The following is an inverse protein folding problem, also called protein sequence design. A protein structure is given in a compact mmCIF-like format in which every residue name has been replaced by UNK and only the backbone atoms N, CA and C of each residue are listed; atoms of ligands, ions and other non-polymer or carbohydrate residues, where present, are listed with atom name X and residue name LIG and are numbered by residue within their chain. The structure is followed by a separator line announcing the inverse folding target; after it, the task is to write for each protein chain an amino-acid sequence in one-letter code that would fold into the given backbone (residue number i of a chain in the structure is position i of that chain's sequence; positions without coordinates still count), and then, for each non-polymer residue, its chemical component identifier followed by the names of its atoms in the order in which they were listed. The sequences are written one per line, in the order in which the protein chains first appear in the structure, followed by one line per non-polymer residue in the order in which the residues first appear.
data_IF_935041245230
#
_entry.id   IF_935041245230
#
_cell.length_a   1.000
_cell.length_b   1.000
_cell.length_c   1.000
_cell.angle_alpha   90.00
_cell.angle_beta   90.00
_cell.angle_gamma   90.00
#
_symmetry.space_group_name_H-M   'P 1'
#
loop_
_entity.id
_entity.type
_entity.pdbx_description
1 polymer ?
#
# COMPACT_ATOMS: atom_id res chain seq x y z
N UNK A 1 4.92 9.87 -26.85
CA UNK A 1 5.52 10.78 -26.43
C UNK A 1 5.48 11.14 -24.97
N UNK A 2 6.16 11.61 -23.90
CA UNK A 2 5.12 12.23 -23.13
C UNK A 2 6.09 13.52 -22.94
N UNK A 3 5.88 14.19 -23.62
CA UNK A 3 6.60 16.03 -23.10
C UNK A 3 6.12 16.22 -22.17
N UNK A 4 6.73 16.35 -20.83
CA UNK A 4 6.77 17.49 -19.68
C UNK A 4 7.92 17.71 -19.12
N UNK A 5 8.41 18.79 -20.18
CA UNK A 5 9.73 19.70 -19.63
C UNK A 5 8.71 20.96 -19.10
N UNK A 6 8.62 20.33 -17.26
CA UNK A 6 8.60 21.19 -16.66
C UNK A 6 9.66 21.22 -15.29
N UNK A 7 10.60 21.68 -15.16
CA UNK A 7 11.55 21.86 -13.80
C UNK A 7 10.64 21.77 -12.81
N UNK A 8 11.44 21.54 -11.39
CA UNK A 8 10.94 21.70 -10.60
C UNK A 8 10.03 23.14 -10.18
N UNK A 9 9.21 23.50 -9.51
CA UNK A 9 8.71 24.68 -9.11
C UNK A 9 9.57 25.46 -8.55
N UNK A 10 9.44 26.45 -8.68
CA UNK A 10 10.49 27.64 -7.74
C UNK A 10 9.80 27.77 -6.40
N UNK A 11 10.44 28.06 -5.23
CA UNK A 11 10.24 27.73 -3.95
C UNK A 11 9.09 28.63 -3.84
N UNK A 12 9.23 29.40 -4.18
CA UNK A 12 7.62 30.65 -4.16
C UNK A 12 6.44 30.29 -4.79
N UNK A 13 6.89 29.53 -6.09
CA UNK A 13 5.53 28.42 -6.48
C UNK A 13 5.22 27.85 -5.86
N UNK A 14 6.04 26.70 -5.44
CA UNK A 14 6.09 25.63 -4.32
C UNK A 14 5.00 26.45 -3.06
N UNK A 15 5.13 27.28 -2.46
CA UNK A 15 4.29 27.46 -1.34
C UNK A 15 3.23 27.97 -1.83
N UNK A 16 2.85 28.92 -2.91
CA UNK A 16 1.77 29.08 -3.77
C UNK A 16 0.89 28.21 -3.53
N UNK A 17 1.08 26.84 -4.29
CA UNK A 17 0.52 25.62 -4.63
C UNK A 17 -0.04 25.59 -3.13
N UNK A 18 0.89 25.15 -2.18
CA UNK A 18 0.87 24.71 -1.13
C UNK A 18 -0.50 25.95 0.24
N UNK A 19 -0.43 26.94 -0.06
CA UNK A 19 -1.45 28.02 0.42
C UNK A 19 -2.96 27.77 -0.36
N UNK A 20 -2.40 27.69 -1.99
CA UNK A 20 -3.78 27.46 -2.58
C UNK A 20 -4.36 26.07 -2.27
N UNK A 21 -3.85 25.02 -1.43
CA UNK A 21 -4.68 23.77 -1.51
C UNK A 21 -5.01 24.13 0.14
N UNK A 22 -4.25 24.59 0.90
CA UNK A 22 -5.04 25.04 2.05
C UNK A 22 -6.11 26.06 1.86
N UNK A 23 -5.91 27.20 1.09
CA UNK A 23 -7.40 27.27 1.00
C UNK A 23 -9.00 26.78 0.35
N UNK A 24 -8.43 25.95 -0.58
CA UNK A 24 -9.36 25.61 -1.32
C UNK A 24 -9.99 24.34 -0.81
N UNK A 25 -8.92 23.68 -0.24
CA UNK A 25 -8.64 22.06 0.02
C UNK A 25 -8.77 20.86 -1.95
N UNK A 26 -8.50 21.66 -2.38
CA UNK A 26 -8.50 21.25 -3.83
C UNK A 26 -6.85 20.56 -4.07
N UNK A 27 -6.75 19.03 -3.63
CA UNK A 27 -5.29 18.44 -4.08
C UNK A 27 -4.96 18.71 -5.11
N UNK A 28 -6.03 19.22 -6.31
CA UNK A 28 -4.59 19.20 -7.42
C UNK A 28 -3.60 20.30 -7.53
N UNK A 29 -3.88 21.20 -6.54
CA UNK A 29 -2.57 22.00 -6.24
C UNK A 29 -1.33 21.52 -5.68
N UNK A 30 -1.80 20.25 -4.80
CA UNK A 30 -0.65 19.54 -4.38
C UNK A 30 0.56 18.91 -5.95
N UNK A 31 -0.39 18.68 -6.53
CA UNK A 31 0.33 17.42 -7.74
C UNK A 31 1.82 18.15 -8.09
N UNK A 32 1.48 19.50 -8.84
CA UNK A 32 2.45 20.04 -9.60
C UNK A 32 3.90 20.84 -8.01
N UNK A 33 3.16 20.95 -6.79
CA UNK A 33 4.17 21.17 -5.58
C UNK A 33 5.00 20.20 -4.92
N UNK A 34 4.77 18.56 -5.27
CA UNK A 34 5.12 17.80 -4.52
C UNK A 34 6.72 17.82 -4.94
N UNK A 35 7.31 17.80 -6.01
CA UNK A 35 9.06 18.23 -6.26
C UNK A 35 9.69 19.79 -5.08
N UNK A 36 8.91 19.99 -4.60
CA UNK A 36 9.59 21.17 -3.89
C UNK A 36 9.08 21.21 -2.69
N UNK A 37 8.38 19.82 -2.03
CA UNK A 37 7.61 20.16 -0.70
C UNK A 37 8.75 19.48 -0.03
N UNK A 38 8.97 19.69 1.26
CA UNK A 38 8.95 18.49 2.40
C UNK A 38 8.81 17.01 2.64
N UNK A 39 9.43 15.96 2.74
CA UNK A 39 8.95 14.79 2.62
C UNK A 39 7.64 15.02 4.23
N UNK A 40 8.05 15.46 5.12
CA UNK A 40 7.38 15.09 6.42
C UNK A 40 5.77 15.77 6.03
N UNK A 41 6.25 16.81 5.67
CA UNK A 41 4.67 17.66 4.63
C UNK A 41 4.11 16.77 3.03
N UNK A 42 4.79 15.92 2.72
CA UNK A 42 4.01 15.15 1.28
C UNK A 42 2.98 14.07 2.34
N UNK A 43 3.76 13.54 3.17
CA UNK A 43 3.49 12.17 4.27
C UNK A 43 1.88 12.59 4.75
N UNK A 44 1.98 14.12 5.16
CA UNK A 44 1.15 14.67 6.08
C UNK A 44 0.09 14.56 4.84
N UNK A 45 -0.20 15.02 4.10
CA UNK A 45 -1.42 15.43 2.81
C UNK A 45 -1.54 14.32 1.96
N UNK A 46 -0.50 13.15 1.92
CA UNK A 46 -1.13 12.15 1.27
C UNK A 46 -2.33 11.72 0.70
N UNK A 47 -2.90 11.52 1.88
CA UNK A 47 -4.16 10.99 2.25
C UNK A 47 -5.20 12.06 1.28
N UNK A 48 -4.83 13.17 0.72
CA UNK A 48 -5.69 14.17 -0.01
C UNK A 48 -5.36 13.53 -1.07
N UNK A 49 -4.32 13.22 -1.46
CA UNK A 49 -3.63 12.85 -3.43
C UNK A 49 -4.92 11.59 -3.33
N UNK A 50 -5.49 10.59 -2.37
CA UNK A 50 -6.28 9.70 -3.31
C UNK A 50 -7.83 10.23 -3.10
N UNK A 51 -8.28 11.25 -2.98
CA UNK A 51 -9.56 11.80 -3.34
C UNK A 51 -9.14 12.47 -4.86
N UNK A 52 -7.73 12.40 -5.41
CA UNK A 52 -8.18 12.80 -6.90
C UNK A 52 -8.56 11.87 -7.89
N UNK A 53 -9.05 12.06 -9.25
CA UNK A 53 -8.56 11.34 -9.89
C UNK A 53 -7.85 10.70 -11.01
N UNK A 54 -7.86 9.22 -11.20
CA UNK A 54 -7.09 7.85 -11.08
C UNK A 54 -5.93 8.78 -11.93
N UNK A 55 -6.58 9.43 -13.12
CA UNK A 55 -5.11 10.17 -13.89
C UNK A 55 -4.16 11.17 -13.60
N UNK A 56 -4.77 11.88 -12.42
CA UNK A 56 -4.09 12.54 -11.30
C UNK A 56 -3.52 12.37 -10.62
N UNK A 57 -3.88 10.76 -9.76
CA UNK A 57 -3.41 10.61 -8.55
C UNK A 57 -2.17 9.76 -9.14
N UNK A 58 -2.09 8.92 -10.67
CA UNK A 58 -0.71 8.38 -11.33
C UNK A 58 0.07 9.46 -11.72
N UNK A 59 -0.58 10.73 -11.93
CA UNK A 59 0.31 11.74 -12.44
C UNK A 59 1.39 12.58 -10.79
N UNK A 60 0.32 12.58 -9.88
CA UNK A 60 1.57 12.63 -8.31
C UNK A 60 2.07 11.41 -8.18
N UNK A 61 1.68 10.53 -7.84
CA UNK A 61 2.75 8.89 -7.88
C UNK A 61 3.89 9.24 -8.82
N UNK A 62 3.73 9.65 -9.91
CA UNK A 62 5.28 9.40 -10.70
C UNK A 62 6.05 10.57 -10.12
N UNK A 63 5.79 11.84 -9.51
CA UNK A 63 6.20 12.90 -8.92
C UNK A 63 7.12 12.74 -7.75
N UNK A 64 6.21 11.77 -6.57
CA UNK A 64 6.72 11.18 -5.89
C UNK A 64 7.88 9.83 -6.09
N UNK A 65 7.81 9.45 -7.39
CA UNK A 65 8.38 8.05 -7.26
C UNK A 65 9.91 8.46 -8.41
N UNK A 66 9.75 10.07 -8.83
CA UNK A 66 10.94 10.20 -9.67
C UNK A 66 12.11 10.74 -9.00
N UNK A 67 13.08 10.94 -9.31
CA UNK A 67 14.38 11.32 -8.72
C UNK A 67 14.50 12.82 -8.39
N UNK A 68 14.64 13.60 -7.62
CA UNK A 68 14.07 14.92 -7.13
C UNK A 68 15.63 15.66 -7.86
N UNK A 69 15.38 16.78 -8.46
CA UNK A 69 16.88 17.35 -9.00
C UNK A 69 17.71 18.24 -7.79
N UNK A 70 17.26 18.39 -6.98
CA UNK A 70 18.00 18.75 -5.74
C UNK A 70 18.93 17.78 -4.91
N UNK A 71 18.55 16.59 -4.79
CA UNK A 71 18.89 15.70 -4.26
C UNK A 71 19.41 13.98 -5.07
N UNK A 72 18.71 14.13 -6.58
CA UNK A 72 18.99 12.99 -7.36
C UNK A 72 18.02 11.80 -6.24
N UNK A 73 18.05 11.74 -5.51
CA UNK A 73 16.42 10.68 -4.34
C UNK A 73 15.34 11.44 -4.79
N UNK A 74 14.43 9.85 -5.28
CA UNK A 74 12.40 9.72 -5.09
C UNK A 74 12.51 10.38 -3.54
N UNK A 75 11.16 11.28 -3.79
CA UNK A 75 10.79 11.55 -2.75
C UNK A 75 10.35 10.52 -2.18
N UNK A 76 9.21 9.52 -2.56
CA UNK A 76 9.25 8.26 -2.22
C UNK A 76 9.60 7.23 -2.44
N UNK A 77 9.63 6.20 -2.38
CA UNK A 77 9.88 4.49 -2.74
C UNK A 77 8.80 4.21 -3.13
N UNK A 78 8.50 2.87 -4.20
CA UNK A 78 7.34 2.21 -4.51
C UNK A 78 7.01 1.78 -3.45
N UNK A 79 7.50 1.28 -2.01
CA UNK A 79 7.25 0.44 -0.65
C UNK A 79 6.34 1.20 0.48
N UNK A 80 7.60 2.26 0.31
CA UNK A 80 6.57 3.58 0.95
C UNK A 80 5.12 4.11 0.68
N UNK A 81 4.74 3.84 -0.67
CA UNK A 81 3.65 4.59 -1.33
C UNK A 81 2.85 3.52 -0.73
N UNK A 82 3.03 1.72 -1.09
CA UNK A 82 2.35 1.28 -0.72
C UNK A 82 1.61 1.06 0.75
N UNK A 83 3.05 1.41 1.46
CA UNK A 83 3.14 1.70 3.56
C UNK A 83 1.92 2.81 3.85
N UNK A 84 2.09 3.97 2.57
CA UNK A 84 0.95 4.76 3.35
C UNK A 84 0.33 4.94 2.91
N UNK A 85 -0.63 4.19 1.40
CA UNK A 85 -1.96 3.94 1.30
C UNK A 85 -2.34 3.15 2.50
N UNK A 86 -1.68 1.91 3.06
CA UNK A 86 -2.00 1.17 4.64
C UNK A 86 -1.95 2.17 5.64
N UNK A 87 -1.29 3.09 6.03
CA UNK A 87 -1.84 4.07 7.08
C UNK A 87 -2.87 5.05 6.94
N UNK A 88 -3.78 5.52 5.72
CA UNK A 88 -4.69 5.96 5.26
C UNK A 88 -5.67 5.84 6.24
N UNK A 89 -6.44 6.25 7.14
CA UNK A 89 -7.08 6.12 8.46
C UNK A 89 -8.56 7.07 7.76
N UNK A 90 -9.74 6.16 7.50
CA UNK A 90 -11.32 6.01 6.99
C UNK A 90 -11.67 7.23 8.14
N UNK A 91 -11.49 7.27 9.39
CA UNK A 91 -11.65 8.07 10.47
C UNK A 91 -11.26 9.71 10.29
N UNK A 92 -9.73 9.48 10.69
CA UNK A 92 -9.03 10.29 10.76
C UNK A 92 -8.68 11.06 9.29
N UNK A 93 -8.68 10.53 8.73
CA UNK A 93 -8.14 10.89 7.16
C UNK A 93 -9.80 11.72 5.79
N UNK A 94 -10.60 10.90 6.59
CA UNK A 94 -12.12 10.77 5.43
C UNK A 94 -11.96 9.81 4.49
N UNK A 95 -11.19 10.13 4.61
CA UNK A 95 -10.71 8.51 3.05
C UNK A 95 -11.25 7.26 2.74
N UNK A 96 -12.56 6.79 2.09
CA UNK A 96 -12.93 5.59 2.31
C UNK A 96 -12.33 4.44 1.78
N UNK A 97 -12.42 3.47 2.53
CA UNK A 97 -11.04 2.24 2.04
C UNK A 97 -11.58 1.68 0.55
N UNK A 98 -13.20 1.60 0.32
CA UNK A 98 -13.03 1.85 -0.96
C UNK A 98 -12.21 2.69 -1.80
N UNK A 99 -12.13 4.06 -1.76
CA UNK A 99 -10.61 4.69 -2.42
C UNK A 99 -9.48 4.57 -2.49
N UNK A 100 -9.28 3.91 -1.39
CA UNK A 100 -7.79 3.77 -0.75
C UNK A 100 -7.48 2.62 -2.01
N UNK A 101 -8.34 1.27 -1.84
CA UNK A 101 -8.54 0.02 -2.77
C UNK A 101 -8.25 0.41 -4.17
N UNK A 102 -8.71 1.64 -4.53
CA UNK A 102 -8.91 2.18 -5.99
C UNK A 102 -7.61 2.90 -6.45
N UNK A 103 -7.15 3.21 -5.61
CA UNK A 103 -6.04 3.24 -5.65
C UNK A 103 -4.74 2.34 -5.55
N UNK A 104 -4.55 2.03 -5.13
CA UNK A 104 -3.78 0.48 -4.62
C UNK A 104 -3.81 -0.23 -5.72
N UNK A 105 -4.98 -0.85 -6.22
CA UNK A 105 -5.36 -1.51 -7.40
C UNK A 105 -4.55 -1.94 -8.45
N UNK A 106 -4.65 -0.21 -9.25
CA UNK A 106 -3.70 -0.01 -10.41
C UNK A 106 -2.45 0.04 -9.92
N UNK A 107 -1.70 0.25 -8.55
CA UNK A 107 0.08 0.10 -8.20
C UNK A 107 0.48 -1.17 -8.53
N UNK A 108 -0.24 -2.30 -8.39
CA UNK A 108 -0.26 -3.76 -8.30
C UNK A 108 -0.54 -4.72 -10.21
N UNK A 109 -0.53 -3.99 -10.85
CA UNK A 109 -0.74 -4.32 -12.14
C UNK A 109 0.24 -4.29 -12.64
N UNK A 110 0.08 -5.54 -14.31
CA UNK A 110 1.65 -5.59 -14.53
C UNK A 110 2.30 -4.53 -15.36
N UNK A 111 1.22 -3.44 -16.11
CA UNK A 111 1.70 -2.31 -16.09
C UNK A 111 2.46 -1.55 -15.47
N UNK A 112 2.28 -1.22 -14.32
CA UNK A 112 2.61 -0.51 -13.38
C UNK A 112 4.50 -1.27 -12.89
N UNK A 113 4.82 -2.60 -13.07
CA UNK A 113 5.81 -3.09 -12.77
C UNK A 113 6.96 -2.87 -12.45
N UNK A 114 7.32 -2.10 -13.61
CA UNK A 114 8.36 -1.37 -13.83
C UNK A 114 8.77 0.00 -12.43
N UNK A 115 7.63 0.28 -12.35
CA UNK A 115 7.49 1.01 -11.31
C UNK A 115 7.25 0.73 -9.22
N UNK A 116 6.53 -0.01 -9.47
CA UNK A 116 6.26 -1.21 -8.20
C UNK A 116 6.72 -2.27 -8.27
N UNK A 117 8.01 -3.15 -8.53
CA UNK A 117 8.58 -4.27 -8.49
C UNK A 117 7.85 -4.98 -7.19
N UNK A 118 8.18 -6.14 -7.33
CA UNK A 118 7.72 -7.33 -6.45
C UNK A 118 8.57 -7.13 -4.90
N UNK A 119 10.11 -6.39 -5.44
CA UNK A 119 10.73 -6.75 -4.33
C UNK A 119 10.01 -5.08 -3.23
N UNK A 120 9.29 -4.22 -4.01
CA UNK A 120 8.63 -3.25 -3.27
C UNK A 120 7.20 -3.48 -2.77
N UNK A 121 6.78 -4.63 -2.98
CA UNK A 121 5.49 -5.08 -1.88
C UNK A 121 5.87 -6.38 -1.19
N UNK A 122 7.26 -6.80 -1.36
CA UNK A 122 7.98 -7.69 -0.31
C UNK A 122 8.50 -6.88 1.10
N UNK A 123 8.76 -5.66 0.61
CA UNK A 123 9.37 -4.79 1.63
C UNK A 123 7.93 -4.51 2.57
N UNK A 124 7.18 -3.57 1.51
CA UNK A 124 5.84 -3.21 2.23
C UNK A 124 4.81 -4.35 3.26
N UNK A 125 4.92 -5.53 2.83
CA UNK A 125 4.53 -6.55 3.74
C UNK A 125 5.14 -7.04 4.94
N UNK A 126 6.77 -6.89 4.55
CA UNK A 126 7.32 -6.86 5.96
C UNK A 126 7.19 -5.90 7.21
N UNK A 127 7.16 -4.50 6.60
CA UNK A 127 6.91 -3.69 7.60
C UNK A 127 5.33 -3.77 7.88
N UNK A 128 4.12 -3.58 7.33
CA UNK A 128 2.92 -4.07 7.72
C UNK A 128 2.76 -4.73 8.36
N UNK A 129 3.54 -6.24 8.69
CA UNK A 129 3.04 -7.62 9.31
C UNK A 129 3.57 -6.59 10.80
N UNK A 130 4.10 -5.72 10.48
CA UNK A 130 4.76 -5.51 12.20
C UNK A 130 4.03 -5.03 13.34
N UNK A 131 2.82 -4.38 12.52
CA UNK A 131 2.00 -3.19 13.16
C UNK A 131 1.04 -3.74 14.01
N UNK A 132 0.58 -3.23 15.16
CA UNK A 132 -0.77 -4.07 15.78
C UNK A 132 -1.72 -2.65 15.66
N UNK A 133 -3.40 -2.56 15.90
CA UNK A 133 -3.69 -3.73 14.72
C UNK A 133 -3.17 -3.64 13.53
N UNK A 134 -3.48 -4.86 12.92
CA UNK A 134 -3.13 -5.28 11.04
C UNK A 134 -3.80 -3.82 10.54
N UNK A 135 -3.36 -3.57 9.57
CA UNK A 135 -3.91 -2.66 8.31
C UNK A 135 -4.72 -3.31 8.08
N UNK A 136 -5.93 -2.72 7.57
CA UNK A 136 -7.37 -3.41 6.97
C UNK A 136 -7.20 -3.85 5.98
N UNK A 137 -6.30 -3.60 5.15
CA UNK A 137 -6.13 -4.06 3.83
C UNK A 137 -5.16 -5.18 3.43
N UNK A 138 -4.04 -5.43 4.58
CA UNK A 138 -3.60 -6.26 4.88
C UNK A 138 -3.12 -7.95 4.10
N UNK A 139 -4.25 -8.22 4.73
CA UNK A 139 -4.38 -9.52 4.06
C UNK A 139 -4.96 -9.81 2.51
N UNK A 140 -5.78 -8.79 1.91
CA UNK A 140 -6.03 -8.53 0.66
C UNK A 140 -4.72 -8.22 -0.05
N UNK A 141 -3.77 -6.93 0.06
CA UNK A 141 -2.71 -6.86 -0.31
C UNK A 141 -1.58 -8.31 -0.15
N UNK A 142 -1.53 -9.05 0.90
CA UNK A 142 -0.98 -10.54 0.55
C UNK A 142 -1.30 -11.10 -0.21
N UNK A 143 -2.82 -11.36 -0.52
CA UNK A 143 -3.43 -12.36 -1.28
C UNK A 143 -3.02 -11.70 -3.06
N UNK A 144 -3.11 -10.75 -3.14
CA UNK A 144 -2.94 -9.45 -4.54
C UNK A 144 -1.23 -9.54 -4.83
N UNK A 145 -0.76 -9.21 -3.94
CA UNK A 145 1.01 -10.02 -3.98
C UNK A 145 1.71 -11.20 -4.53
N UNK A 146 0.83 -12.34 -3.62
CA UNK A 146 1.09 -13.45 -4.38
C UNK A 146 0.44 -13.95 -5.64
N UNK A 147 -0.74 -13.18 -5.99
CA UNK A 147 -1.33 -13.53 -7.95
C UNK A 147 -0.32 -12.43 -8.49
N UNK A 148 0.46 -11.37 -8.28
CA UNK A 148 1.24 -10.79 -9.13
C UNK A 148 2.81 -11.55 -9.16
N UNK A 149 2.87 -12.11 -8.08
CA UNK A 149 4.08 -12.43 -7.50
C UNK A 149 4.54 -13.61 -7.19
N UNK A 150 4.37 -14.68 -8.11
CA UNK A 150 4.19 -15.94 -7.90
C UNK A 150 5.71 -16.39 -6.93
N UNK A 151 6.53 -15.74 -7.51
CA UNK A 151 7.89 -16.21 -6.94
C UNK A 151 8.07 -15.57 -5.51
N UNK A 152 7.28 -14.88 -4.79
CA UNK A 152 7.53 -14.66 -3.21
C UNK A 152 6.61 -15.37 -2.65
N UNK A 153 6.00 -16.38 -3.41
CA UNK A 153 5.22 -17.57 -2.29
C UNK A 153 5.97 -18.03 -0.77
N UNK A 154 6.93 -18.26 -0.96
CA UNK A 154 7.97 -19.24 -0.04
C UNK A 154 7.71 -17.06 1.19
N UNK A 155 8.05 -16.57 1.25
CA UNK A 155 7.69 -15.21 1.75
C UNK A 155 6.10 -14.87 1.92
N UNK A 156 5.48 -15.16 1.54
CA UNK A 156 4.27 -15.15 1.94
C UNK A 156 3.86 -16.33 3.04
N UNK A 157 4.51 -17.43 2.46
CA UNK A 157 3.97 -18.53 3.80
C UNK A 157 4.50 -18.07 5.08
N UNK A 158 5.62 -17.17 5.38
CA UNK A 158 6.41 -17.22 6.36
C UNK A 158 5.93 -15.56 6.69
N UNK A 159 5.36 -15.29 6.23
CA UNK A 159 3.94 -14.16 6.30
C UNK A 159 2.77 -14.81 7.20
N UNK A 160 2.12 -15.51 6.72
CA UNK A 160 1.21 -16.38 7.09
C UNK A 160 1.62 -17.05 8.50
N UNK A 161 3.07 -18.10 8.43
CA UNK A 161 2.94 -18.24 10.13
C UNK A 161 3.10 -17.37 10.80
N UNK A 162 4.18 -15.96 10.68
CA UNK A 162 3.85 -14.98 11.28
C UNK A 162 2.53 -14.38 12.25
N UNK A 163 1.74 -14.48 11.56
CA UNK A 163 0.29 -14.23 11.58
C UNK A 163 -0.35 -15.16 12.50
N UNK A 164 0.23 -16.24 12.83
CA UNK A 164 -0.21 -17.44 13.72
C UNK A 164 -0.18 -16.60 15.07
N UNK A 165 0.93 -16.36 15.47
CA UNK A 165 1.66 -15.82 16.31
C UNK A 165 1.50 -14.42 17.09
N UNK A 166 0.79 -14.05 15.77
CA UNK A 166 -0.10 -12.56 16.46
C UNK A 166 -1.61 -12.70 16.76
N UNK A 167 -2.15 -14.17 16.74
CA UNK A 167 -3.49 -14.65 16.67
C UNK A 167 -4.18 -14.30 16.17
N UNK A 168 -4.16 -14.07 14.48
CA UNK A 168 -5.06 -13.16 13.26
C UNK A 168 -6.25 -13.68 13.57
N UNK A 169 -6.49 -14.81 14.17
CA UNK A 169 -8.31 -15.16 14.31
C UNK A 169 -8.69 -14.45 15.02
N UNK A 170 -8.07 -13.26 15.83
CA UNK A 170 -8.66 -12.00 16.66
C UNK A 170 -9.51 -11.49 15.81
N UNK A 171 -8.43 -11.35 14.08
CA UNK A 171 -9.58 -9.80 13.67
C UNK A 171 -9.75 -10.38 12.23
N UNK A 172 -11.05 -10.25 12.83
CA UNK A 172 -12.31 -11.47 11.95
C UNK A 172 -11.76 -11.03 10.71
N UNK A 173 -11.56 -9.84 9.92
CA UNK A 173 -11.67 -9.64 8.17
C UNK A 173 -10.06 -9.88 8.12
N UNK A 174 -8.90 -10.47 8.70
CA UNK A 174 -7.86 -10.20 8.44
C UNK A 174 -7.93 -12.22 8.70
N UNK A 175 -8.65 -12.62 9.55
CA UNK A 175 -8.51 -14.28 9.86
C UNK A 175 -9.21 -14.98 8.40
N UNK A 176 -10.42 -14.16 7.79
CA UNK A 176 -10.94 -14.63 6.35
C UNK A 176 -10.05 -14.53 5.33
N UNK A 177 -9.24 -13.74 5.04
CA UNK A 177 -7.61 -13.61 4.26
C UNK A 177 -6.61 -14.47 4.24
N UNK A 178 -6.44 -14.72 5.69
CA UNK A 178 -6.10 -15.48 6.01
C UNK A 178 -5.97 -16.99 5.69
N UNK A 179 -7.58 -17.07 5.58
CA UNK A 179 -7.92 -19.01 5.23
C UNK A 179 -8.02 -18.58 3.78
N UNK A 180 -8.44 -17.52 3.14
CA UNK A 180 -8.05 -17.71 1.33
C UNK A 180 -6.91 -17.94 1.15
N UNK A 181 -5.79 -17.07 1.45
CA UNK A 181 -4.59 -17.12 0.77
C UNK A 181 -4.02 -18.72 1.57
N UNK A 182 -4.29 -19.27 2.80
CA UNK A 182 -3.39 -20.58 3.72
C UNK A 182 -4.39 -21.57 2.03
N UNK A 183 -5.51 -21.56 1.79
CA UNK A 183 -6.51 -22.42 0.94
C UNK A 183 -5.62 -22.15 -0.44
N UNK A 184 -5.36 -20.92 -0.68
CA UNK A 184 -4.54 -21.07 -2.23
C UNK A 184 -3.55 -21.70 -2.00
N UNK A 185 -2.52 -21.64 -1.08
CA UNK A 185 -1.24 -22.25 -1.16
C UNK A 185 -1.31 -23.62 0.01
N UNK A 186 -2.43 -24.60 -0.67
CA UNK A 186 -2.35 -25.90 -0.09
C UNK A 186 -1.31 -26.97 -0.82
N UNK A 187 -0.81 -27.56 -0.27
CA UNK A 187 -0.88 -28.14 0.42
C UNK A 187 0.78 -27.29 1.48
N UNK A 188 1.50 -26.35 0.86
CA UNK A 188 2.38 -25.83 1.22
C UNK A 188 2.06 -24.72 2.31
N UNK A 189 1.06 -24.27 2.64
CA UNK A 189 0.44 -23.63 3.98
C UNK A 189 0.15 -24.60 4.99
N UNK A 190 0.25 -26.03 5.08
CA UNK A 190 0.17 -26.79 6.13
C UNK A 190 0.80 -26.71 7.41
N UNK A 191 2.51 -26.63 7.39
CA UNK A 191 2.78 -26.09 8.35
C UNK A 191 2.94 -25.10 9.07
N UNK A 192 2.13 -23.82 8.47
CA UNK A 192 1.54 -22.58 8.77
C UNK A 192 -0.13 -23.15 9.70
N UNK A 193 -1.02 -23.93 8.98
CA UNK A 193 -2.25 -24.36 9.43
C UNK A 193 -1.73 -25.22 11.37
N UNK A 194 -1.17 -25.75 10.78
CA UNK A 194 -0.42 -26.96 12.17
C UNK A 194 0.48 -26.11 13.68
N UNK A 195 0.48 -24.64 13.09
CA UNK A 195 1.18 -23.54 14.22
C UNK A 195 -0.54 -23.41 14.78
N UNK A 196 -1.69 -23.09 14.70
CA UNK A 196 -2.95 -23.08 15.27
C UNK A 196 -3.15 -23.74 16.43
N UNK A 197 -3.67 -22.72 17.09
CA UNK A 197 -4.08 -23.82 18.96
C UNK A 197 -5.62 -24.53 18.05
N UNK A 198 -5.89 -25.92 18.66
CA UNK A 198 -6.59 -26.77 18.66
C UNK A 198 -8.21 -26.36 17.49
N UNK A 199 -8.57 -25.42 18.49
CA UNK A 199 -10.09 -24.78 18.32
C UNK A 199 -9.67 -24.05 17.03
N UNK A 200 -9.49 -22.77 16.67
CA UNK A 200 -8.80 -22.45 15.45
C UNK A 200 -8.33 -23.44 14.43
N UNK A 201 -7.71 -24.63 14.78
CA UNK A 201 -7.33 -25.27 13.86
C UNK A 201 -8.13 -25.90 12.94
N UNK A 202 -9.40 -26.49 13.77
CA UNK A 202 -10.64 -27.00 13.82
C UNK A 202 -11.42 -25.79 12.88
N UNK A 203 -11.64 -25.00 13.51
CA UNK A 203 -12.44 -23.39 12.69
C UNK A 203 -11.55 -23.57 10.95
N UNK A 204 -10.79 -23.38 10.76
CA UNK A 204 -9.85 -22.80 9.77
C UNK A 204 -10.20 -24.36 8.76
N UNK A 205 -10.30 -25.70 9.35
CA UNK A 205 -10.36 -26.83 8.14
C UNK A 205 -11.99 -26.54 7.34
N UNK A 206 -12.78 -26.10 8.59
CA UNK A 206 -14.21 -26.61 8.14
C UNK A 206 -14.53 -25.00 7.17
N UNK A 207 -13.79 -24.10 7.60
CA UNK A 207 -13.57 -22.74 6.39
C UNK A 207 -13.21 -23.24 4.94
N UNK A 208 -12.03 -23.76 4.94
CA UNK A 208 -11.48 -24.55 3.70
C UNK A 208 -12.55 -25.30 3.27
N UNK A 209 -12.86 -26.01 3.88
CA UNK A 209 -13.65 -26.96 3.19
C UNK A 209 -14.84 -27.14 2.78
N UNK A 210 -15.39 -25.62 2.82
CA UNK A 210 -16.20 -24.91 2.47
C UNK A 210 -16.44 -23.64 1.43
#
# INVERSE_FOLDING_TARGET
VWHAEQGPLSGQLTQACVAKFESSKDALFLVPAIPGMQRAQVLQVFPRLLELGLGQFKAALHRLLMPLPSSGQAMMTAAEVFISLHSVDATKDGVPLRKVMACLDPCMKEDMRSTFPPEAMAVALQQLVTRNPLPPLFMRFTIQTLNAAPRLKAFVLDILSSLVNKQVWTQGQQWKGWIMCSKQLVPDSFPALLQLPTQQFGAALAEMSS
#
